data_IF_375898402282
#
_entry.id   IF_375898402282
#
_cell.length_a   1.000
_cell.length_b   1.000
_cell.length_c   1.000
_cell.angle_alpha   90.00
_cell.angle_beta   90.00
_cell.angle_gamma   90.00
#
_symmetry.space_group_name_H-M   'P 1'
#
loop_
_entity.id
_entity.type
_entity.pdbx_description
1 polymer ?
#
# COMPACT_ATOMS: atom_id res chain seq x y z
N UNK A 1 29.20 43.28 -34.39
CA UNK A 1 29.69 42.87 -33.44
C UNK A 1 28.83 43.01 -32.22
N UNK A 2 28.26 44.14 -31.81
CA UNK A 2 27.06 44.77 -30.85
C UNK A 2 25.66 44.29 -30.89
N UNK A 3 25.38 44.73 -32.09
CA UNK A 3 23.96 44.52 -32.83
C UNK A 3 23.97 42.76 -32.22
N UNK A 4 24.88 41.61 -32.92
CA UNK A 4 24.66 40.46 -32.57
C UNK A 4 25.04 39.41 -31.19
N UNK A 5 25.70 40.23 -30.48
CA UNK A 5 25.71 40.02 -29.01
C UNK A 5 24.21 40.40 -28.24
N UNK A 6 23.25 41.91 -28.47
CA UNK A 6 21.93 42.16 -27.76
C UNK A 6 21.23 40.70 -28.43
N UNK A 7 20.91 40.82 -29.55
CA UNK A 7 20.21 39.50 -30.03
C UNK A 7 20.08 38.34 -29.43
N UNK A 8 21.61 37.89 -29.56
CA UNK A 8 21.71 36.60 -28.49
C UNK A 8 21.08 36.69 -26.93
N UNK A 9 21.37 37.68 -26.54
CA UNK A 9 20.93 38.10 -25.18
C UNK A 9 19.73 38.14 -24.64
N UNK A 10 19.45 38.79 -25.87
CA UNK A 10 17.76 38.25 -26.03
C UNK A 10 17.18 37.01 -26.01
N UNK A 11 17.52 36.51 -26.82
CA UNK A 11 17.32 34.76 -27.17
C UNK A 11 17.44 34.59 -26.27
N UNK A 12 18.49 34.27 -24.85
CA UNK A 12 18.68 33.71 -23.91
C UNK A 12 18.08 34.36 -22.89
N UNK A 13 17.56 35.51 -22.93
CA UNK A 13 16.09 35.64 -21.68
C UNK A 13 14.99 35.22 -21.91
N UNK A 14 14.57 35.09 -23.16
CA UNK A 14 13.33 34.30 -23.87
C UNK A 14 13.30 33.10 -23.64
N UNK A 15 14.56 31.83 -23.74
CA UNK A 15 14.66 30.21 -23.47
C UNK A 15 14.88 30.46 -21.78
N UNK A 16 15.42 31.56 -21.02
CA UNK A 16 14.82 31.83 -19.32
C UNK A 16 13.65 31.37 -19.02
N UNK A 17 13.18 32.33 -19.52
CA UNK A 17 11.61 32.40 -19.09
C UNK A 17 10.72 31.64 -19.43
N UNK A 18 10.81 30.73 -20.67
CA UNK A 18 9.93 29.86 -21.11
C UNK A 18 10.38 28.67 -19.93
N UNK A 19 11.65 28.78 -19.99
CA UNK A 19 12.23 27.29 -19.04
C UNK A 19 11.67 27.36 -17.84
N UNK A 20 11.74 28.50 -16.96
CA UNK A 20 10.88 29.19 -15.53
C UNK A 20 9.75 28.58 -15.78
N UNK A 21 8.83 29.25 -16.74
CA UNK A 21 8.02 29.03 -16.60
C UNK A 21 6.84 27.65 -17.00
N UNK A 22 7.49 26.85 -18.00
CA UNK A 22 7.41 25.21 -18.00
C UNK A 22 8.12 24.73 -16.30
N UNK A 23 8.83 24.92 -15.69
CA UNK A 23 9.52 24.63 -14.35
C UNK A 23 8.00 24.52 -13.09
N UNK A 24 7.73 26.12 -13.49
CA UNK A 24 6.34 26.63 -12.72
C UNK A 24 5.14 25.88 -12.90
N UNK A 25 4.86 25.49 -13.56
CA UNK A 25 3.73 24.78 -14.47
C UNK A 25 3.63 23.52 -14.43
N UNK A 26 4.85 22.70 -14.65
CA UNK A 26 4.63 21.43 -14.22
C UNK A 26 4.71 21.20 -12.45
N UNK A 27 5.48 22.62 -11.60
CA UNK A 27 5.60 22.21 -10.07
C UNK A 27 3.90 22.74 -9.84
N UNK A 28 3.28 23.47 -10.41
CA UNK A 28 2.01 24.02 -9.89
C UNK A 28 1.02 22.87 -10.50
N UNK A 29 1.45 22.03 -11.32
CA UNK A 29 0.69 20.92 -11.77
C UNK A 29 0.68 19.84 -10.69
N UNK A 30 1.83 19.31 -10.49
CA UNK A 30 1.84 18.29 -9.24
C UNK A 30 1.25 18.88 -8.33
N UNK A 31 1.52 20.14 -7.33
CA UNK A 31 1.03 21.14 -6.10
C UNK A 31 -0.81 20.82 -6.33
N UNK A 32 -1.30 21.15 -7.53
CA UNK A 32 -2.65 20.93 -7.40
C UNK A 32 -3.56 19.45 -8.28
N UNK A 33 -2.98 18.24 -8.56
CA UNK A 33 -3.75 17.09 -8.85
C UNK A 33 -4.30 16.81 -7.25
N UNK A 34 -5.32 16.90 -7.26
CA UNK A 34 -5.85 15.98 -6.28
C UNK A 34 -5.07 14.60 -6.79
N UNK A 35 -4.53 14.04 -5.55
CA UNK A 35 -4.62 12.68 -6.14
C UNK A 35 -5.84 11.81 -4.88
N UNK A 36 -6.92 11.15 -6.05
CA UNK A 36 -7.72 10.74 -5.32
C UNK A 36 -7.40 8.99 -5.05
N UNK A 37 -7.69 8.90 -4.01
CA UNK A 37 -7.49 7.62 -3.21
C UNK A 37 -7.96 6.74 -3.89
N UNK A 38 -7.21 5.67 -4.19
CA UNK A 38 -7.67 4.24 -5.32
C UNK A 38 -9.29 3.50 -4.12
N UNK A 39 -10.19 3.18 -4.94
CA UNK A 39 -11.15 2.19 -4.91
C UNK A 39 -11.00 0.89 -4.91
N UNK A 40 -11.13 0.05 -3.78
CA UNK A 40 -11.20 -1.38 -4.30
C UNK A 40 -12.64 -1.73 -3.75
N UNK A 41 -13.55 -2.28 -4.55
CA UNK A 41 -14.54 -3.09 -4.35
C UNK A 41 -14.26 -4.59 -4.53
N UNK A 42 -14.66 -4.87 -3.05
CA UNK A 42 -14.67 -6.39 -2.65
C UNK A 42 -16.07 -6.94 -3.08
N UNK A 43 -16.09 -8.11 -3.80
CA UNK A 43 -17.92 -8.74 -3.63
C UNK A 43 -17.58 -10.31 -3.00
N UNK A 44 -18.28 -9.94 -1.79
CA UNK A 44 -18.47 -10.83 -0.70
C UNK A 44 -20.17 -12.38 -0.96
N UNK A 45 -19.24 -13.41 -1.56
CA UNK A 45 -20.59 -13.69 -2.01
C UNK A 45 -21.28 -13.83 -0.49
N UNK A 46 -22.68 -14.03 -1.02
CA UNK A 46 -23.69 -14.34 -0.16
C UNK A 46 -24.26 -12.70 0.58
N UNK A 47 -23.29 -12.18 0.81
CA UNK A 47 -23.30 -11.20 1.84
C UNK A 47 -23.44 -9.96 0.98
N UNK A 48 -23.33 -9.76 -0.03
CA UNK A 48 -22.74 -7.96 -1.14
C UNK A 48 -21.23 -7.44 -1.47
N UNK A 49 -21.52 -6.20 -1.06
CA UNK A 49 -20.26 -5.02 -1.95
C UNK A 49 -19.81 -4.60 -0.54
N UNK A 50 -18.71 -4.34 -0.80
CA UNK A 50 -17.68 -3.91 0.32
C UNK A 50 -16.65 -2.88 -0.47
N UNK A 51 -17.09 -2.02 -0.24
CA UNK A 51 -15.94 -0.65 -0.82
C UNK A 51 -14.92 -0.32 0.42
N UNK A 52 -13.50 -0.37 -0.91
CA UNK A 52 -12.53 0.32 0.48
C UNK A 52 -11.63 1.25 -0.55
N UNK A 53 -11.47 2.25 0.56
CA UNK A 53 -10.88 3.40 0.16
C UNK A 53 -9.05 3.42 0.73
N UNK A 54 -8.41 3.34 0.08
CA UNK A 54 -6.95 3.06 0.08
C UNK A 54 -6.53 4.24 0.77
N UNK A 55 -5.18 4.41 1.32
CA UNK A 55 -4.40 5.54 1.33
C UNK A 55 -3.26 5.72 1.33
N UNK A 56 -2.66 5.76 0.39
CA UNK A 56 -1.19 5.73 -0.55
C UNK A 56 0.10 6.72 0.57
N UNK A 57 -0.88 7.65 0.68
CA UNK A 57 -0.05 8.61 1.47
C UNK A 57 0.01 8.37 2.91
N UNK A 58 -0.60 7.41 3.42
CA UNK A 58 -0.34 6.66 4.81
C UNK A 58 0.22 5.49 4.91
N UNK A 59 0.10 4.78 3.66
CA UNK A 59 1.06 3.55 3.57
C UNK A 59 1.10 3.36 2.24
N UNK A 60 2.29 3.73 1.93
CA UNK A 60 2.18 3.69 0.06
C UNK A 60 2.77 2.04 -0.04
N UNK A 61 3.72 1.20 0.82
CA UNK A 61 4.07 -0.13 0.06
C UNK A 61 3.06 -0.87 0.76
N UNK A 62 1.83 -0.54 1.79
CA UNK A 62 1.22 -1.27 2.21
C UNK A 62 -0.17 -1.53 0.59
N UNK A 63 -0.19 0.12 0.52
CA UNK A 63 -1.68 0.21 -0.69
C UNK A 63 -0.82 -0.37 -1.70
N UNK A 64 -0.12 -0.26 -2.17
CA UNK A 64 0.64 -0.78 -3.47
C UNK A 64 1.18 -2.64 -3.88
N UNK A 65 1.23 -3.07 -2.27
CA UNK A 65 1.01 -4.58 -2.35
C UNK A 65 -0.36 -4.80 -2.72
N UNK A 66 -1.48 -4.17 -1.78
CA UNK A 66 -2.74 -4.96 -1.43
C UNK A 66 -3.39 -4.65 -3.15
N UNK A 67 -3.03 -3.48 -3.92
CA UNK A 67 -3.44 -3.17 -5.54
C UNK A 67 -2.79 -4.08 -6.30
N UNK A 68 -1.56 -4.25 -5.73
CA UNK A 68 -0.76 -5.27 -6.90
C UNK A 68 -1.43 -6.94 -6.59
N UNK A 69 -1.77 -7.41 -5.68
CA UNK A 69 -2.86 -8.58 -5.68
C UNK A 69 -3.51 -8.67 -5.88
N UNK A 70 -4.81 -8.12 -5.84
CA UNK A 70 -5.92 -7.60 -6.07
C UNK A 70 -6.12 -7.32 -7.65
N UNK A 71 -5.14 -6.78 -8.86
CA UNK A 71 -5.36 -6.61 -10.17
C UNK A 71 -4.45 -7.98 -10.51
N UNK A 72 -4.02 -8.76 -10.07
CA UNK A 72 -3.06 -10.09 -10.50
C UNK A 72 -4.77 -11.03 -9.80
N UNK A 73 -5.21 -11.12 -9.25
CA UNK A 73 -6.91 -11.99 -9.13
C UNK A 73 -6.50 -12.77 -8.06
N UNK A 74 -5.18 -12.56 -7.00
CA UNK A 74 -5.01 -13.25 -5.71
C UNK A 74 -6.03 -13.41 -4.47
N UNK A 75 -7.10 -12.41 -4.55
CA UNK A 75 -7.98 -12.72 -3.25
C UNK A 75 -9.00 -13.00 -4.00
N UNK A 76 -9.22 -13.57 -5.22
CA UNK A 76 -10.26 -13.81 -6.13
C UNK A 76 -10.50 -15.61 -5.61
N UNK A 77 -11.90 -15.71 -4.62
CA UNK A 77 -11.93 -16.98 -4.19
C UNK A 77 -11.73 -17.37 -2.93
N UNK A 78 -10.66 -16.29 -1.84
CA UNK A 78 -10.55 -16.55 -0.81
C UNK A 78 -11.72 -16.27 0.09
N UNK A 79 -11.34 -16.68 1.13
CA UNK A 79 -12.59 -16.70 2.76
C UNK A 79 -12.05 -15.56 3.61
N UNK A 80 -12.56 -15.34 3.95
CA UNK A 80 -12.99 -14.71 5.76
C UNK A 80 -12.45 -15.83 6.69
N UNK A 81 -11.77 -16.49 7.02
CA UNK A 81 -11.29 -17.78 7.74
C UNK A 81 -10.92 -17.41 8.90
N UNK A 82 -11.23 -16.19 9.57
CA UNK A 82 -10.88 -15.76 11.14
C UNK A 82 -12.19 -14.58 11.29
N UNK A 83 -13.17 -14.80 11.90
CA UNK A 83 -14.17 -14.14 12.33
C UNK A 83 -14.40 -13.97 13.82
N UNK A 84 -14.55 -13.04 14.10
CA UNK A 84 -14.27 -12.32 15.69
C UNK A 84 -15.52 -11.15 16.43
N UNK A 85 -16.49 -11.38 16.83
CA UNK A 85 -17.51 -10.77 17.02
C UNK A 85 -16.77 -9.50 17.65
N UNK A 86 -17.37 -7.96 17.44
CA UNK A 86 -16.59 -7.25 18.20
C UNK A 86 -15.53 -6.91 18.27
N UNK A 87 -14.83 -7.44 17.15
CA UNK A 87 -13.24 -7.43 17.20
C UNK A 87 -13.07 -6.75 15.04
N UNK A 88 -12.69 -8.26 15.04
CA UNK A 88 -12.25 -8.01 13.27
C UNK A 88 -13.28 -9.09 12.40
N UNK A 89 -13.06 -9.11 10.87
CA UNK A 89 -13.14 -9.94 10.33
C UNK A 89 -11.55 -10.28 9.51
N UNK A 90 -11.05 -11.38 9.40
CA UNK A 90 -9.65 -11.45 8.67
C UNK A 90 -10.21 -12.86 7.24
N UNK A 91 -8.80 -12.21 6.13
CA UNK A 91 -9.05 -12.55 4.75
C UNK A 91 -8.03 -12.67 4.48
N UNK A 92 -7.81 -13.12 2.64
CA UNK A 92 -6.20 -12.67 2.33
C UNK A 92 -5.42 -13.83 2.59
N UNK A 93 -5.79 -15.12 2.84
CA UNK A 93 -4.74 -16.37 3.24
C UNK A 93 -5.22 -17.30 2.59
N UNK A 94 -4.31 -17.16 1.41
CA UNK A 94 -4.38 -18.65 0.55
C UNK A 94 -4.43 -20.02 0.52
N UNK A 95 -4.03 -19.73 2.02
CA UNK A 95 -4.33 -21.43 2.77
C UNK A 95 -5.36 -21.69 3.70
N UNK A 96 -6.27 -20.37 3.75
CA UNK A 96 -7.21 -20.58 4.94
C UNK A 96 -6.85 -20.67 5.94
N UNK A 97 -6.06 -20.78 6.43
CA UNK A 97 -5.72 -21.65 7.92
C UNK A 97 -4.63 -20.61 8.80
N UNK A 98 -4.41 -19.58 8.18
CA UNK A 98 -3.81 -18.57 8.57
C UNK A 98 -2.42 -18.67 8.71
N UNK A 99 -2.03 -19.30 7.68
CA UNK A 99 -0.54 -19.56 7.72
C UNK A 99 0.05 -19.03 5.82
N UNK A 100 -0.94 -18.94 5.41
CA UNK A 100 -0.53 -18.42 3.67
C UNK A 100 0.38 -17.26 3.25
N UNK A 101 0.95 -16.82 2.62
CA UNK A 101 1.67 -15.76 2.57
C UNK A 101 1.43 -15.80 0.65
N UNK A 102 1.87 -14.20 0.06
CA UNK A 102 1.71 -14.34 -1.06
C UNK A 102 3.33 -14.61 -1.98
N UNK A 103 3.22 -14.89 -2.89
CA UNK A 103 4.34 -15.44 -3.52
C UNK A 103 4.96 -14.69 -4.99
N UNK A 104 5.58 -14.01 -4.76
CA UNK A 104 6.08 -13.10 -6.33
C UNK A 104 5.91 -12.96 -7.90
N UNK A 105 4.99 -14.64 -8.00
CA UNK A 105 3.91 -14.45 -8.77
C UNK A 105 2.63 -14.18 -8.55
N UNK A 106 2.44 -14.13 -7.59
CA UNK A 106 1.04 -13.51 -7.15
C UNK A 106 0.84 -12.09 -7.85
N UNK A 107 2.12 -11.04 -7.99
CA UNK A 107 1.82 -10.33 -8.29
C UNK A 107 2.70 -9.70 -9.77
N UNK A 108 3.06 -10.44 -10.45
CA UNK A 108 3.78 -10.33 -11.90
C UNK A 108 5.47 -10.23 -11.73
N UNK A 109 5.90 -10.49 -10.35
CA UNK A 109 7.13 -10.13 -10.84
C UNK A 109 8.42 -11.23 -10.87
N UNK A 110 7.29 -12.31 -10.93
CA UNK A 110 8.62 -13.39 -10.96
C UNK A 110 7.92 -13.85 -12.40
N UNK A 111 9.47 -14.27 -13.04
CA UNK A 111 10.07 -14.70 -14.16
C UNK A 111 9.36 -16.26 -14.31
N UNK A 112 9.51 -16.57 -15.50
CA UNK A 112 9.15 -18.34 -15.67
C UNK A 112 10.35 -18.80 -15.57
N UNK A 113 10.91 -19.76 -14.41
CA UNK A 113 12.27 -20.11 -13.94
C UNK A 113 13.00 -19.50 -12.92
N UNK A 114 12.79 -18.68 -12.61
CA UNK A 114 12.96 -18.02 -11.40
C UNK A 114 12.34 -18.18 -10.24
N UNK A 115 12.40 -17.65 -8.74
CA UNK A 115 11.99 -18.10 -7.95
C UNK A 115 10.86 -17.29 -7.45
N UNK A 116 9.72 -17.97 -8.28
CA UNK A 116 8.00 -17.96 -8.57
C UNK A 116 7.38 -18.13 -7.07
N UNK A 117 7.89 -19.46 -6.74
CA UNK A 117 7.26 -19.46 -5.44
C UNK A 117 8.22 -18.78 -4.10
N UNK A 118 8.70 -17.69 -4.51
CA UNK A 118 9.29 -17.14 -3.11
C UNK A 118 8.56 -16.44 -2.45
N UNK A 119 8.06 -17.26 -1.02
CA UNK A 119 7.48 -15.98 -0.35
C UNK A 119 7.93 -14.94 -0.22
N UNK A 120 7.32 -13.93 -0.07
CA UNK A 120 7.27 -12.10 0.49
C UNK A 120 6.73 -12.13 1.50
N UNK A 121 7.02 -10.77 2.11
CA UNK A 121 7.00 -9.82 3.27
C UNK A 121 7.07 -8.90 2.55
N UNK A 122 6.05 -7.16 3.51
CA UNK A 122 5.94 -6.10 3.29
C UNK A 122 6.59 -5.65 4.69
N UNK A 123 7.71 -4.55 3.98
CA UNK A 123 7.60 -3.23 5.84
C UNK A 123 6.72 -2.93 6.30
N UNK A 124 6.48 -3.02 7.69
CA UNK A 124 5.63 -2.84 8.17
C UNK A 124 5.17 -1.33 8.22
N UNK A 125 4.00 -0.14 7.83
CA UNK A 125 4.08 0.98 7.52
C UNK A 125 3.59 1.31 9.37
N UNK A 126 3.80 1.67 10.45
CA UNK A 126 3.25 2.17 11.69
C UNK A 126 4.13 2.23 12.68
N UNK A 127 4.15 3.49 13.84
CA UNK A 127 4.84 3.92 14.72
C UNK A 127 5.97 3.09 15.58
N UNK A 128 5.91 1.38 15.92
CA UNK A 128 6.64 1.06 16.24
C UNK A 128 7.91 0.56 15.54
N UNK A 129 7.36 0.63 13.95
CA UNK A 129 8.79 0.43 13.45
C UNK A 129 9.15 1.72 12.19
N UNK A 130 9.19 2.75 13.54
CA UNK A 130 9.43 4.43 12.80
C UNK A 130 9.09 4.63 11.73
N UNK A 131 8.09 3.88 11.54
CA UNK A 131 6.89 4.98 10.27
C UNK A 131 6.03 5.73 10.85
N UNK A 132 5.48 7.04 10.66
CA UNK A 132 4.00 8.02 11.34
C UNK A 132 2.93 7.35 10.77
N UNK A 133 1.91 6.57 10.73
CA UNK A 133 1.31 6.31 10.06
C UNK A 133 0.03 6.50 11.07
N UNK A 134 -1.11 7.73 10.80
CA UNK A 134 -2.49 8.99 11.74
C UNK A 134 -3.68 7.37 11.63
N UNK A 135 -3.72 6.47 10.31
CA UNK A 135 -4.84 6.08 10.14
C UNK A 135 -4.97 5.11 11.84
N UNK A 136 -6.02 5.16 12.38
CA UNK A 136 -6.73 4.37 13.54
C UNK A 136 -7.58 3.11 13.30
N UNK A 137 -7.21 2.05 14.19
CA UNK A 137 -7.93 0.95 13.99
C UNK A 137 -8.92 1.07 14.35
N UNK A 138 -10.07 1.59 14.07
CA UNK A 138 -11.65 2.10 14.46
C UNK A 138 -12.17 1.21 13.11
N UNK A 139 -13.84 1.09 14.25
CA UNK A 139 -14.80 0.53 13.19
C UNK A 139 -14.82 0.74 11.61
N UNK A 140 -14.70 -0.42 10.42
CA UNK A 140 -14.83 -0.54 9.14
C UNK A 140 -13.50 0.33 8.62
N UNK A 141 -12.30 0.43 9.68
CA UNK A 141 -10.98 0.38 8.87
C UNK A 141 -10.11 -1.08 8.90
N UNK A 142 -9.70 -0.97 6.99
CA UNK A 142 -9.11 -2.27 6.86
C UNK A 142 -7.54 -2.22 7.19
N UNK A 143 -7.18 -3.27 7.40
CA UNK A 143 -5.33 -3.42 8.02
C UNK A 143 -4.73 -3.90 7.48
N UNK A 144 -3.71 -4.27 7.32
CA UNK A 144 -3.02 -6.14 7.13
C UNK A 144 -2.78 -6.68 8.21
N UNK A 145 -2.72 -7.96 7.92
CA UNK A 145 -2.47 -8.76 9.53
C UNK A 145 -0.81 -9.18 9.34
N UNK A 146 -0.21 -9.56 10.87
CA UNK A 146 1.11 -9.80 10.59
C UNK A 146 1.24 -10.54 11.86
N UNK A 147 2.58 -11.81 11.81
CA UNK A 147 2.40 -12.82 12.41
C UNK A 147 3.53 -12.12 13.71
N UNK A 148 2.66 -13.08 14.60
CA UNK A 148 3.46 -12.32 15.80
C UNK A 148 4.61 -13.51 16.58
N UNK A 149 6.26 -13.24 15.81
CA UNK A 149 7.05 -13.84 16.74
C UNK A 149 7.61 -13.73 17.75
N UNK A 150 7.08 -12.89 18.57
CA UNK A 150 7.60 -12.35 19.75
C UNK A 150 7.41 -13.70 20.95
N UNK A 151 6.23 -14.12 20.88
CA UNK A 151 5.95 -15.21 21.03
C UNK A 151 7.01 -16.14 21.60
N UNK A 152 7.86 -16.66 20.27
CA UNK A 152 8.80 -17.42 20.39
C UNK A 152 10.06 -16.93 20.98
N UNK A 153 10.37 -15.47 20.37
CA UNK A 153 11.51 -14.59 21.28
C UNK A 153 11.34 -13.22 20.85
N UNK A 154 11.79 -12.54 21.76
CA UNK A 154 11.67 -11.21 21.75
C UNK A 154 12.70 -10.62 20.40
N UNK A 155 14.11 -11.04 20.14
CA UNK A 155 14.83 -10.87 18.85
C UNK A 155 14.29 -11.14 18.01
N UNK A 156 12.64 -11.70 17.58
CA UNK A 156 12.05 -11.42 16.89
C UNK A 156 11.19 -10.56 16.36
N UNK A 157 11.24 -9.18 17.66
CA UNK A 157 10.25 -8.01 16.61
C UNK A 157 10.13 -7.74 15.26
N UNK A 158 11.28 -6.99 14.68
CA UNK A 158 11.35 -6.72 13.95
C UNK A 158 11.28 -7.69 12.79
N UNK A 159 11.47 -9.13 12.36
CA UNK A 159 10.85 -9.80 12.14
C UNK A 159 8.96 -9.95 11.65
N UNK A 160 9.14 -9.85 12.79
CA UNK A 160 7.19 -10.04 13.27
C UNK A 160 6.54 -8.37 12.55
N UNK A 161 7.48 -7.27 13.09
CA UNK A 161 6.88 -6.09 11.81
C UNK A 161 7.43 -5.99 10.37
N UNK A 162 8.19 -6.69 10.22
CA UNK A 162 7.89 -6.81 8.87
C UNK A 162 7.45 -8.25 8.66
N UNK A 163 6.59 -9.11 8.47
CA UNK A 163 5.51 -10.06 8.27
C UNK A 163 4.39 -9.85 7.42
N UNK A 164 3.57 -8.90 7.31
CA UNK A 164 2.52 -8.52 6.42
C UNK A 164 3.18 -8.83 5.19
N UNK A 165 2.00 -9.67 4.36
CA UNK A 165 1.84 -10.12 2.89
C UNK A 165 0.45 -9.61 2.49
N UNK A 166 -0.34 -11.00 2.35
CA UNK A 166 -1.49 -10.78 1.85
C UNK A 166 -2.72 -11.14 2.61
N UNK A 167 -2.44 -11.32 3.81
CA UNK A 167 -3.46 -11.04 4.57
C UNK A 167 -4.22 -9.77 5.69
N UNK A 168 -5.50 -9.65 5.45
CA UNK A 168 -5.76 -8.12 6.01
C UNK A 168 -6.60 -8.72 6.83
N UNK A 169 -7.53 -7.60 8.04
CA UNK A 169 -8.80 -7.64 8.51
C UNK A 169 -9.13 -6.23 8.56
N UNK A 170 -10.58 -6.67 8.78
CA UNK A 170 -11.55 -4.92 8.97
C UNK A 170 -11.92 -5.48 10.41
N UNK A 171 -11.73 -4.29 10.88
CA UNK A 171 -12.06 -4.00 12.06
C UNK A 171 -13.28 -3.52 12.32
N UNK A 172 -14.90 -4.82 12.77
CA UNK A 172 -15.75 -4.33 13.02
C UNK A 172 -16.33 -3.78 14.52
N UNK A 173 -14.85 -3.15 15.47
CA UNK A 173 -15.16 -2.22 16.30
C UNK A 173 -13.84 -1.44 16.55
N UNK A 174 -13.89 -0.18 17.45
CA UNK A 174 -12.76 0.34 17.70
C UNK A 174 -11.58 -0.61 18.29
N UNK A 175 -10.24 -1.31 17.36
CA UNK A 175 -9.77 -1.56 18.33
C UNK A 175 -8.02 -0.95 18.41
N UNK A 176 -8.21 0.45 18.54
CA UNK A 176 -6.90 1.09 18.58
C UNK A 176 -5.69 0.75 19.88
N UNK A 177 -5.80 -0.51 20.22
CA UNK A 177 -4.53 -0.91 21.04
C UNK A 177 -3.54 -1.74 19.72
N UNK A 178 -4.31 -1.63 18.67
CA UNK A 178 -3.74 -2.30 17.44
C UNK A 178 -2.67 -1.12 16.52
N UNK A 179 -2.92 0.46 17.20
CA UNK A 179 -2.51 1.51 16.66
C UNK A 179 -0.84 1.27 17.35
N UNK A 180 0.27 1.19 16.34
CA UNK A 180 1.38 0.66 16.68
C UNK A 180 2.59 1.99 16.70
#
# INVERSE_FOLDING_TARGET
>A
MKKLTNILTIIALIVIVVLIGTISFGYYKKVTMEVKNPIVTMEVKDFGTIKLELYPEMAPDTVANFIALANHGFYDGLKFHRVVKGFMIQGGDSNGDGTGSPELSDIGLAEAGTDSDKKYCITGEFLANGYENKIKNTDGVISMARADYTSYSSQLTTESYNSAGSQFFINTASNTSLDG
#
